data_IF_783066125789
#
_entry.id   IF_783066125789
#
_cell.length_a   1.000
_cell.length_b   1.000
_cell.length_c   1.000
_cell.angle_alpha   90.00
_cell.angle_beta   90.00
_cell.angle_gamma   90.00
#
_symmetry.space_group_name_H-M   'P 1'
#
loop_
_entity.id
_entity.type
_entity.pdbx_description
1 polymer ?
#
# COMPACT_ATOMS: atom_id res chain seq x y z
N UNK A 1 -16.38 12.80 -28.27
CA UNK A 1 -15.01 12.02 -28.54
C UNK A 1 -14.00 13.00 -27.98
N UNK A 2 -13.36 11.70 -27.16
CA UNK A 2 -12.07 12.05 -26.43
C UNK A 2 -10.94 11.60 -27.45
N UNK A 3 -10.09 13.23 -27.21
CA UNK A 3 -8.74 13.14 -28.08
C UNK A 3 -8.19 11.95 -27.64
N UNK A 4 -6.77 11.57 -28.77
CA UNK A 4 -5.69 10.76 -28.31
C UNK A 4 -4.88 10.95 -27.12
N UNK A 5 -4.88 12.27 -26.61
CA UNK A 5 -4.34 12.46 -25.60
C UNK A 5 -5.01 11.99 -24.30
N UNK A 6 -6.50 12.55 -24.39
CA UNK A 6 -7.18 11.93 -23.23
C UNK A 6 -7.36 10.57 -23.17
N UNK A 7 -7.45 9.49 -24.09
CA UNK A 7 -7.07 8.06 -23.96
C UNK A 7 -6.12 7.61 -23.60
N UNK A 8 -4.91 8.41 -23.90
CA UNK A 8 -3.69 7.76 -23.27
C UNK A 8 -3.32 8.49 -21.97
N UNK A 9 -3.94 9.38 -21.17
CA UNK A 9 -4.16 9.85 -19.96
C UNK A 9 -5.02 8.20 -19.06
N UNK A 10 -6.20 8.18 -19.67
CA UNK A 10 -7.40 7.61 -19.39
C UNK A 10 -6.76 6.06 -18.99
N UNK A 11 -5.38 5.63 -20.02
CA UNK A 11 -4.80 4.79 -19.79
C UNK A 11 -3.71 4.08 -19.33
N UNK A 12 -3.34 5.37 -19.08
CA UNK A 12 -1.94 5.47 -17.87
C UNK A 12 -2.68 5.11 -16.50
N UNK A 13 -3.73 5.92 -16.09
CA UNK A 13 -4.87 6.29 -15.05
C UNK A 13 -4.62 4.50 -14.23
N UNK A 14 -5.45 3.92 -15.31
CA UNK A 14 -5.77 2.56 -15.28
C UNK A 14 -4.53 1.51 -15.06
N UNK A 15 -3.54 1.87 -15.95
CA UNK A 15 -2.84 1.13 -15.73
C UNK A 15 -1.90 1.46 -14.29
N UNK A 16 -1.72 2.33 -14.07
CA UNK A 16 -1.16 3.10 -12.54
C UNK A 16 -1.88 1.97 -11.74
N UNK A 17 -2.80 2.30 -12.12
CA UNK A 17 -4.18 1.71 -10.68
C UNK A 17 -3.94 -0.13 -10.55
N UNK A 18 -3.89 -0.59 -11.41
CA UNK A 18 -3.97 -2.05 -11.55
C UNK A 18 -2.53 -2.36 -11.03
N UNK A 19 -1.04 -1.84 -11.48
CA UNK A 19 -0.40 -1.85 -10.60
C UNK A 19 -0.30 -1.95 -8.83
N UNK A 20 -1.08 -0.68 -8.36
CA UNK A 20 -1.23 -0.59 -7.40
C UNK A 20 -1.99 -1.98 -7.01
N UNK A 21 -2.63 -2.30 -7.77
CA UNK A 21 -3.56 -3.52 -7.13
C UNK A 21 -2.71 -4.98 -7.07
N UNK A 22 -1.87 -4.83 -8.37
CA UNK A 22 -0.69 -6.08 -8.09
C UNK A 22 0.20 -6.33 -7.16
N UNK A 23 0.35 -5.04 -6.57
CA UNK A 23 1.52 -5.10 -5.07
C UNK A 23 0.37 -4.84 -3.97
N UNK A 24 -0.37 -5.01 -3.73
CA UNK A 24 -1.91 -4.76 -2.72
C UNK A 24 -1.27 -5.95 -1.67
N UNK A 25 -1.12 -6.99 -1.67
CA UNK A 25 -1.04 -7.91 -1.15
C UNK A 25 0.63 -7.88 -0.48
N UNK A 26 1.27 -7.53 -1.20
CA UNK A 26 2.97 -7.03 -1.01
C UNK A 26 3.08 -6.48 0.05
N UNK A 27 2.48 -4.87 -0.65
CA UNK A 27 2.26 -4.26 0.36
C UNK A 27 1.81 -3.73 1.96
N UNK A 28 0.64 -4.86 2.05
CA UNK A 28 0.19 -5.74 3.73
C UNK A 28 0.99 -6.11 4.18
N UNK A 29 1.64 -7.19 3.36
CA UNK A 29 2.95 -8.02 4.44
C UNK A 29 4.35 -6.66 4.42
N UNK A 30 4.61 -5.90 3.79
CA UNK A 30 5.72 -4.90 3.65
C UNK A 30 5.37 -4.29 5.12
N UNK A 31 4.23 -3.72 5.10
CA UNK A 31 3.16 -2.81 6.32
C UNK A 31 3.19 -3.38 7.62
N UNK A 32 3.25 -5.00 7.35
CA UNK A 32 3.60 -5.98 8.43
C UNK A 32 4.79 -5.59 8.72
N UNK A 33 5.75 -5.66 8.27
CA UNK A 33 7.54 -6.12 8.77
C UNK A 33 7.30 -4.75 9.17
N UNK A 34 7.89 -3.43 8.16
CA UNK A 34 7.58 -1.97 9.07
C UNK A 34 6.94 -2.18 10.54
N UNK A 35 5.87 -2.36 10.58
CA UNK A 35 5.33 -2.07 12.20
C UNK A 35 5.85 -3.09 13.48
N UNK A 36 6.67 -4.42 12.54
CA UNK A 36 7.37 -4.91 14.05
C UNK A 36 8.72 -4.64 13.70
N UNK A 37 9.48 -3.67 12.93
CA UNK A 37 10.55 -3.31 13.40
C UNK A 37 10.44 -2.02 13.81
N UNK A 38 9.41 -1.24 13.72
CA UNK A 38 9.10 -0.02 14.40
C UNK A 38 8.64 -0.04 15.73
N UNK A 39 8.14 -1.35 16.21
CA UNK A 39 7.77 -1.67 17.55
C UNK A 39 9.03 -2.36 18.11
N UNK A 40 9.89 -2.75 16.95
CA UNK A 40 11.71 -3.61 18.01
C UNK A 40 12.34 -1.84 18.36
N UNK A 41 11.94 -0.84 17.50
CA UNK A 41 12.88 0.03 17.80
C UNK A 41 12.23 1.14 18.63
N UNK A 42 11.08 1.33 19.48
CA UNK A 42 10.50 1.86 19.58
C UNK A 42 10.89 0.54 21.45
N UNK A 43 10.72 -0.69 21.35
CA UNK A 43 11.03 -1.10 22.45
C UNK A 43 12.67 -0.95 23.15
N UNK A 44 13.75 -0.64 22.00
CA UNK A 44 14.84 -0.30 21.90
C UNK A 44 15.21 1.09 22.87
N UNK A 45 14.47 1.86 22.02
CA UNK A 45 13.66 3.22 22.87
C UNK A 45 13.71 3.36 24.70
N UNK A 46 12.42 2.89 24.54
CA UNK A 46 11.97 3.24 25.56
C UNK A 46 11.65 1.74 26.50
N UNK A 47 11.61 0.43 26.22
CA UNK A 47 10.99 -0.72 26.55
C UNK A 47 12.59 -1.49 27.36
N UNK A 48 13.33 -1.43 26.90
CA UNK A 48 14.49 -2.18 27.08
C UNK A 48 15.15 -1.40 28.30
N UNK A 49 14.85 -0.30 29.19
CA UNK A 49 15.55 0.06 29.42
C UNK A 49 14.86 1.49 30.35
N UNK A 50 14.34 1.06 31.02
CA UNK A 50 13.79 2.00 32.43
C UNK A 50 14.65 1.96 33.52
N UNK A 51 15.40 0.34 33.54
CA UNK A 51 16.09 0.21 34.57
C UNK A 51 17.59 0.20 34.12
N UNK A 52 18.12 0.42 32.57
CA UNK A 52 19.50 0.78 32.08
C UNK A 52 19.49 2.17 31.92
N UNK A 53 18.65 2.51 31.73
CA UNK A 53 18.37 3.70 31.41
C UNK A 53 18.95 4.86 32.72
N UNK A 54 18.29 4.58 34.02
CA UNK A 54 18.38 4.99 34.92
C UNK A 54 19.70 4.63 35.72
N UNK A 55 20.93 3.05 35.28
CA UNK A 55 21.87 3.04 35.80
C UNK A 55 22.56 3.94 34.42
N UNK A 56 22.35 4.52 33.88
CA UNK A 56 23.59 5.02 32.42
C UNK A 56 23.06 6.43 32.36
N UNK A 57 22.20 6.68 32.86
CA UNK A 57 21.97 8.70 33.41
C UNK A 57 22.55 8.29 35.09
N UNK A 58 22.84 7.94 36.16
CA UNK A 58 23.61 7.99 36.91
C UNK A 58 24.88 8.21 36.62
N UNK A 59 25.57 6.84 35.68
CA UNK A 59 26.97 7.20 35.66
C UNK A 59 27.34 7.97 34.54
N UNK A 60 26.54 8.07 33.65
CA UNK A 60 27.45 9.49 32.38
C UNK A 60 26.19 10.84 32.49
N UNK A 61 26.12 11.37 33.58
CA UNK A 61 25.34 12.40 33.03
C UNK A 61 25.98 13.54 32.24
N UNK A 62 25.69 13.12 30.72
CA UNK A 62 26.38 14.28 29.84
C UNK A 62 26.83 13.52 28.65
N UNK A 63 26.23 12.37 28.07
CA UNK A 63 26.59 11.42 27.04
C UNK A 63 26.87 10.84 26.05
N UNK A 64 26.88 10.08 25.83
CA UNK A 64 26.90 9.34 24.10
C UNK A 64 25.88 8.79 23.69
N UNK A 65 24.22 8.73 24.96
CA UNK A 65 23.50 8.45 24.75
C UNK A 65 22.35 9.07 23.70
N UNK A 66 22.93 10.21 23.58
CA UNK A 66 22.60 11.26 22.24
C UNK A 66 22.81 10.76 20.84
N UNK A 67 23.62 9.47 20.96
CA UNK A 67 23.74 9.20 19.36
C UNK A 67 23.45 8.43 19.19
N UNK A 68 22.88 7.32 20.15
CA UNK A 68 22.14 6.51 20.12
C UNK A 68 20.44 6.74 19.73
N UNK A 69 20.38 7.78 20.91
CA UNK A 69 19.06 8.35 20.07
C UNK A 69 18.47 8.97 19.27
N UNK A 70 19.91 9.60 18.60
CA UNK A 70 19.43 10.19 17.02
C UNK A 70 19.52 9.02 16.01
N UNK A 71 20.61 8.18 16.23
CA UNK A 71 20.49 6.94 15.29
C UNK A 71 18.62 6.29 15.36
N UNK A 72 18.48 5.69 16.46
CA UNK A 72 17.21 5.40 16.61
C UNK A 72 15.99 6.71 16.06
N UNK A 73 15.93 7.59 16.70
CA UNK A 73 15.16 8.37 16.19
C UNK A 73 14.80 8.56 14.18
N UNK A 74 16.37 8.32 13.76
CA UNK A 74 16.36 8.54 12.17
C UNK A 74 15.97 7.33 11.66
N UNK A 75 15.87 6.05 12.47
CA UNK A 75 15.81 4.48 12.06
C UNK A 75 13.90 4.82 12.03
N UNK A 76 13.11 5.24 13.06
CA UNK A 76 11.83 5.43 13.46
C UNK A 76 11.35 6.41 12.23
N UNK A 77 11.55 7.12 12.11
CA UNK A 77 11.34 8.69 10.96
C UNK A 77 11.66 7.78 9.47
N UNK A 78 12.54 6.91 9.06
CA UNK A 78 12.93 6.57 7.73
C UNK A 78 11.61 5.16 7.84
N UNK A 79 11.01 4.60 9.01
CA UNK A 79 10.12 3.52 9.04
C UNK A 79 9.20 4.14 9.01
N UNK A 80 8.60 5.27 9.20
CA UNK A 80 7.49 5.88 9.18
C UNK A 80 7.03 6.22 7.67
N UNK A 81 8.33 7.11 6.92
CA UNK A 81 8.27 7.70 5.84
C UNK A 81 8.04 6.31 4.53
N UNK A 82 8.46 5.21 5.00
CA UNK A 82 8.36 3.95 4.10
C UNK A 82 6.95 3.60 4.78
N UNK A 83 6.39 3.91 5.84
CA UNK A 83 5.11 3.03 5.81
C UNK A 83 4.19 3.86 5.24
N UNK A 84 3.81 5.24 5.55
CA UNK A 84 3.24 6.25 4.48
C UNK A 84 3.52 6.05 3.00
N UNK A 85 3.90 5.74 2.53
CA UNK A 85 3.99 5.44 0.88
C UNK A 85 3.49 4.05 0.57
N UNK A 86 4.06 2.75 1.78
CA UNK A 86 3.00 2.24 1.49
C UNK A 86 1.59 2.16 1.62
N UNK A 87 0.89 2.52 2.36
CA UNK A 87 -0.53 2.85 2.82
C UNK A 87 -0.85 3.48 1.89
N UNK A 88 -0.37 4.59 1.30
CA UNK A 88 -1.15 5.89 0.21
C UNK A 88 -1.49 4.70 -0.85
N UNK A 89 -0.97 4.06 -1.56
CA UNK A 89 -1.28 2.78 -2.10
C UNK A 89 -2.25 1.87 -2.15
N UNK A 90 -1.58 1.67 -0.91
CA UNK A 90 -3.33 0.61 -0.47
C UNK A 90 -4.33 1.49 -0.02
N UNK A 91 -4.36 2.41 0.60
CA UNK A 91 -5.42 3.45 0.50
C UNK A 91 -5.95 3.98 -0.88
N UNK A 92 -5.87 4.03 -2.29
CA UNK A 92 -6.46 4.27 -3.27
C UNK A 92 -6.93 2.78 -3.66
N UNK A 93 -6.37 1.58 -3.41
CA UNK A 93 -6.76 0.86 -4.18
C UNK A 93 -8.13 0.84 -3.05
N UNK A 94 -8.11 0.99 -2.19
CA UNK A 94 -9.03 0.27 -1.10
C UNK A 94 -10.70 1.40 -1.47
N UNK A 95 -10.11 2.89 -1.56
CA UNK A 95 -11.07 3.55 -1.80
C UNK A 95 -11.63 3.81 -3.25
N UNK A 96 -10.69 3.45 -4.35
CA UNK A 96 -11.35 2.62 -5.68
C UNK A 96 -12.54 1.68 -5.43
N UNK A 97 -12.28 0.76 -4.94
CA UNK A 97 -12.87 -0.61 -4.85
C UNK A 97 -13.86 -0.62 -3.81
N UNK A 98 -13.74 0.37 -3.15
CA UNK A 98 -15.50 0.49 -1.91
C UNK A 98 -16.13 1.92 -2.44
N UNK A 99 -15.84 2.23 -3.82
CA UNK A 99 -16.87 3.52 -4.36
C UNK A 99 -17.13 3.15 -5.49
N UNK A 100 -16.57 2.19 -6.26
CA UNK A 100 -17.83 1.51 -7.01
C UNK A 100 -19.01 0.73 -6.70
N UNK A 101 -19.71 1.09 -7.61
CA UNK A 101 -21.27 0.79 -7.54
C UNK A 101 -21.31 -0.45 -8.00
N UNK A 102 -21.04 -0.99 -8.88
CA UNK A 102 -20.95 -2.36 -9.55
C UNK A 102 -20.03 -3.44 -8.71
N UNK A 103 -20.80 -4.21 -7.68
CA UNK A 103 -20.26 -5.40 -6.99
C UNK A 103 -19.68 -6.16 -7.70
N UNK A 104 -19.72 -6.38 -9.06
CA UNK A 104 -19.14 -7.64 -10.25
C UNK A 104 -17.60 -7.16 -10.96
N UNK A 105 -17.95 -5.57 -10.67
CA UNK A 105 -16.76 -4.94 -11.57
C UNK A 105 -15.59 -4.95 -10.46
N UNK A 106 -16.11 -4.69 -8.90
CA UNK A 106 -15.33 -5.39 -7.78
C UNK A 106 -14.54 -6.72 -8.20
N UNK A 107 -15.36 -7.45 -8.26
CA UNK A 107 -14.98 -9.01 -8.21
C UNK A 107 -14.16 -9.35 -9.20
N UNK A 108 -14.57 -8.17 -10.50
CA UNK A 108 -13.58 -8.56 -11.06
C UNK A 108 -12.22 -7.79 -11.35
N UNK A 109 -12.06 -6.75 -10.95
CA UNK A 109 -11.09 -6.75 -10.60
C UNK A 109 -10.01 -7.21 -9.27
N UNK A 110 -10.55 -7.33 -8.24
CA UNK A 110 -9.91 -8.15 -7.40
C UNK A 110 -9.17 -9.41 -8.37
N UNK A 111 -10.10 -10.28 -8.44
CA UNK A 111 -10.10 -11.37 -9.49
C UNK A 111 -8.61 -11.70 -9.96
N UNK A 112 -8.43 -10.61 -11.05
CA UNK A 112 -7.70 -10.10 -12.15
C UNK A 112 -6.46 -9.69 -11.69
N UNK A 113 -6.45 -8.53 -10.56
CA UNK A 113 -5.70 -7.88 -10.19
C UNK A 113 -4.65 -7.75 -8.88
N UNK A 114 -5.64 -8.26 -7.38
CA UNK A 114 -5.28 -8.64 -6.33
C UNK A 114 -4.91 -10.14 -6.12
N UNK A 115 -5.99 -10.68 -6.45
CA UNK A 115 -5.66 -12.23 -5.96
C UNK A 115 -5.37 -12.97 -7.58
N UNK A 116 -5.03 -12.59 -8.88
CA UNK A 116 -4.40 -13.38 -9.64
C UNK A 116 -4.42 -15.00 -9.53
N UNK A 117 -5.74 -15.44 -9.30
CA UNK A 117 -5.47 -17.15 -9.22
C UNK A 117 -6.06 -17.64 -10.54
N UNK A 118 -6.28 -16.73 -11.27
CA UNK A 118 -6.97 -17.30 -12.37
C UNK A 118 -6.70 -16.75 -13.82
N UNK A 119 -6.52 -16.68 -14.74
CA UNK A 119 -6.51 -16.30 -16.25
C UNK A 119 -7.44 -15.44 -16.61
N UNK A 120 -7.49 -14.15 -17.02
CA UNK A 120 -8.19 -13.47 -17.29
C UNK A 120 -9.49 -13.78 -18.12
N UNK A 121 -9.05 -14.72 -19.62
CA UNK A 121 -10.44 -15.16 -20.19
C UNK A 121 -10.91 -15.87 -19.30
N UNK A 122 -10.60 -16.86 -18.33
CA UNK A 122 -11.48 -17.87 -17.40
C UNK A 122 -12.68 -16.38 -16.33
N UNK A 123 -11.68 -15.61 -15.99
CA UNK A 123 -12.99 -14.78 -15.35
C UNK A 123 -13.46 -13.98 -15.70
N UNK A 124 -13.38 -13.47 -17.18
CA UNK A 124 -14.45 -12.89 -18.21
C UNK A 124 -15.85 -13.48 -18.59
N UNK A 125 -15.13 -15.09 -18.50
CA UNK A 125 -16.40 -15.93 -19.39
C UNK A 125 -17.35 -16.11 -17.77
N UNK A 126 -16.74 -16.30 -16.34
CA UNK A 126 -17.46 -16.43 -15.07
C UNK A 126 -18.46 -15.32 -14.95
N UNK A 127 -17.87 -14.34 -15.88
CA UNK A 127 -18.53 -13.11 -15.16
C UNK A 127 -19.60 -12.67 -16.91
N UNK A 128 -19.80 -14.12 -17.61
CA UNK A 128 -20.83 -13.99 -18.95
C UNK A 128 -20.06 -12.89 -19.35
N UNK A 129 -18.79 -12.37 -19.75
CA UNK A 129 -18.50 -11.27 -20.69
C UNK A 129 -17.37 -11.79 -21.49
N UNK A 130 -17.51 -11.04 -22.85
CA UNK A 130 -15.51 -11.08 -23.50
C UNK A 130 -14.81 -10.59 -22.79
N UNK A 131 -13.68 -11.35 -23.11
CA UNK A 131 -11.99 -10.20 -22.16
C UNK A 131 -12.53 -8.74 -22.41
N UNK A 132 -12.41 -8.37 -24.02
CA UNK A 132 -12.46 -7.30 -23.98
C UNK A 132 -13.89 -5.99 -23.50
N UNK A 133 -14.90 -6.54 -23.07
CA UNK A 133 -15.77 -6.03 -22.03
C UNK A 133 -15.61 -6.07 -21.02
N UNK A 134 -15.06 -7.03 -20.27
CA UNK A 134 -14.28 -6.87 -19.03
C UNK A 134 -13.54 -5.92 -18.66
N UNK A 135 -12.25 -5.72 -19.49
CA UNK A 135 -11.75 -4.55 -19.59
C UNK A 135 -12.56 -3.35 -19.15
N UNK A 136 -13.33 -2.79 -20.53
CA UNK A 136 -14.03 -1.71 -20.68
C UNK A 136 -14.71 -1.96 -19.44
N UNK A 137 -15.47 -2.59 -18.90
CA UNK A 137 -16.05 -2.39 -17.50
C UNK A 137 -15.47 -1.57 -16.31
N UNK A 138 -14.50 -2.73 -16.02
CA UNK A 138 -13.29 -2.18 -15.02
C UNK A 138 -12.58 -0.66 -15.33
N UNK A 139 -12.41 -0.50 -16.56
CA UNK A 139 -11.51 1.14 -16.79
C UNK A 139 -12.31 2.10 -16.90
N UNK A 140 -13.95 1.70 -17.44
CA UNK A 140 -14.97 2.70 -16.76
C UNK A 140 -15.17 3.26 -15.47
N UNK A 141 -15.50 1.87 -14.68
CA UNK A 141 -15.60 2.38 -13.27
C UNK A 141 -14.81 3.02 -12.73
N UNK A 142 -13.23 2.19 -12.23
CA UNK A 142 -11.88 3.50 -12.11
C UNK A 142 -11.82 4.57 -12.78
N UNK A 143 -12.25 4.87 -13.94
CA UNK A 143 -12.47 6.01 -14.31
C UNK A 143 -13.10 7.02 -14.02
N UNK A 144 -14.22 6.89 -13.14
CA UNK A 144 -15.49 7.73 -12.56
C UNK A 144 -14.63 8.00 -11.40
N UNK A 145 -14.15 7.11 -10.53
CA UNK A 145 -13.81 7.45 -9.50
C UNK A 145 -12.20 7.98 -9.69
N UNK A 146 -11.07 8.05 -10.22
CA UNK A 146 -9.87 8.76 -10.63
C UNK A 146 -9.36 9.47 -11.50
N UNK A 147 -10.88 9.95 -11.94
CA UNK A 147 -10.49 11.11 -13.23
C UNK A 147 -11.38 12.37 -12.63
#
# INVERSE_FOLDING_TARGET
MKSKKEKRKDKEICKDFYNKCRNYHRNLSKIEVNRLKYDEIMNDMYGVSLVVMKDVIMENAGDPSHVWDHYLVEKKDELLLERAALLYDTVIVNKVLNNIADGEVVDMITECYINRNKKHDAIAHDHNRSKGKMYRDMNEEILKILK
#
